data_IF_362264969979
#
_entry.id   IF_362264969979
#
_cell.length_a   1.000
_cell.length_b   1.000
_cell.length_c   1.000
_cell.angle_alpha   90.00
_cell.angle_beta   90.00
_cell.angle_gamma   90.00
#
_symmetry.space_group_name_H-M   'P 1'
#
loop_
_entity.id
_entity.type
_entity.pdbx_description
1 polymer ?
#
# COMPACT_ATOMS: atom_id res chain seq x y z
N UNK A 1 27.67 -0.09 4.80
CA UNK A 1 27.45 -0.19 6.22
C UNK A 1 28.21 0.59 6.96
N UNK A 2 28.75 1.78 7.41
CA UNK A 2 29.52 2.13 8.25
C UNK A 2 29.87 1.72 9.53
N UNK A 3 30.87 1.10 9.78
CA UNK A 3 30.95 -0.10 10.73
C UNK A 3 30.76 0.46 12.25
N UNK A 4 30.46 1.67 12.17
CA UNK A 4 30.08 2.10 13.67
C UNK A 4 28.43 1.69 14.47
N UNK A 5 27.46 1.24 13.42
CA UNK A 5 26.21 0.61 14.40
C UNK A 5 25.82 -0.40 15.28
N UNK A 6 26.27 0.09 16.93
CA UNK A 6 25.52 -0.97 17.43
C UNK A 6 24.33 -1.51 16.44
N UNK A 7 24.15 -2.70 17.02
CA UNK A 7 23.03 -3.41 16.33
C UNK A 7 21.33 -3.15 17.01
N UNK A 8 20.52 -3.14 16.18
CA UNK A 8 19.50 -2.96 16.91
C UNK A 8 18.96 -3.85 18.11
N UNK A 9 18.20 -3.30 19.09
CA UNK A 9 18.17 -4.30 20.43
C UNK A 9 16.44 -4.80 19.86
N UNK A 10 16.64 -6.11 19.85
CA UNK A 10 15.20 -7.17 19.18
C UNK A 10 14.86 -7.48 21.10
N UNK A 11 13.60 -6.94 20.93
CA UNK A 11 12.66 -7.20 21.95
C UNK A 11 11.46 -8.11 21.54
N UNK A 12 11.88 -9.42 22.11
CA UNK A 12 11.34 -10.79 22.67
C UNK A 12 10.27 -11.05 23.64
N UNK A 13 10.16 -9.73 24.49
CA UNK A 13 9.28 -10.02 26.27
C UNK A 13 9.07 -9.02 26.04
N UNK A 14 7.37 -8.58 26.60
CA UNK A 14 6.80 -7.79 26.97
C UNK A 14 7.23 -6.41 27.97
N UNK A 15 7.79 -7.33 29.06
CA UNK A 15 8.19 -6.44 30.39
C UNK A 15 9.46 -5.66 29.82
N UNK A 16 10.65 -6.34 28.43
CA UNK A 16 11.13 -5.19 28.32
C UNK A 16 11.04 -4.11 27.32
N UNK A 17 9.36 -4.63 26.60
CA UNK A 17 8.97 -3.19 25.38
C UNK A 17 8.11 -2.49 26.36
N UNK A 18 7.79 -2.95 27.61
CA UNK A 18 7.16 -1.61 28.08
C UNK A 18 8.41 -0.58 28.62
N UNK A 19 9.46 -1.24 29.06
CA UNK A 19 10.44 -0.53 29.73
C UNK A 19 11.12 0.52 28.64
N UNK A 20 10.89 0.10 27.26
CA UNK A 20 11.51 0.72 26.35
C UNK A 20 10.48 2.01 25.49
N UNK A 21 8.86 1.69 25.87
CA UNK A 21 8.11 2.39 25.65
C UNK A 21 8.29 3.17 26.58
N UNK A 22 8.63 3.27 27.95
CA UNK A 22 8.59 4.48 28.90
C UNK A 22 9.67 5.19 28.75
N UNK A 23 10.63 5.15 28.04
CA UNK A 23 12.11 5.38 27.23
C UNK A 23 11.65 6.29 26.05
N UNK A 24 10.96 5.44 24.97
CA UNK A 24 10.40 6.40 24.07
C UNK A 24 9.32 7.27 24.41
N UNK A 25 8.81 7.01 25.29
CA UNK A 25 7.52 8.79 25.69
C UNK A 25 8.11 9.55 25.93
N UNK A 26 9.62 9.50 25.89
CA UNK A 26 10.32 11.56 26.61
C UNK A 26 11.01 11.71 25.69
N UNK A 27 10.89 10.67 24.06
CA UNK A 27 11.45 11.65 23.01
C UNK A 27 10.28 12.48 22.03
N UNK A 28 10.98 14.24 21.45
CA UNK A 28 10.42 14.53 21.25
C UNK A 28 9.71 13.99 19.59
N UNK A 29 10.58 13.03 19.18
CA UNK A 29 10.31 12.55 18.00
C UNK A 29 10.84 10.80 17.87
N UNK A 30 10.13 9.90 17.02
CA UNK A 30 10.75 8.55 16.91
C UNK A 30 10.12 8.24 15.08
N UNK A 31 11.37 7.08 14.89
CA UNK A 31 11.48 7.27 13.41
C UNK A 31 10.67 5.15 13.39
N UNK A 32 9.70 4.95 12.38
CA UNK A 32 8.88 3.59 12.47
C UNK A 32 9.38 3.07 11.11
N UNK A 33 8.86 1.58 11.11
CA UNK A 33 8.79 1.22 9.80
C UNK A 33 8.34 -0.23 10.24
N UNK A 34 7.50 -0.98 9.23
CA UNK A 34 7.24 -2.42 9.54
C UNK A 34 7.10 -3.92 8.79
N UNK A 35 7.61 -4.72 9.25
CA UNK A 35 7.81 -5.75 8.23
C UNK A 35 6.62 -6.71 8.15
N UNK A 36 5.84 -7.21 6.89
CA UNK A 36 4.58 -8.16 6.88
C UNK A 36 5.03 -9.71 5.91
N UNK A 37 4.01 -10.49 6.78
CA UNK A 37 3.94 -11.74 5.50
C UNK A 37 3.25 -11.77 4.63
N UNK A 38 2.56 -10.73 4.10
CA UNK A 38 1.70 -10.63 3.12
C UNK A 38 2.00 -11.33 2.10
N UNK A 39 3.02 -11.58 1.45
CA UNK A 39 4.07 -12.55 0.74
C UNK A 39 3.67 -14.09 1.02
N UNK A 40 4.05 -14.07 2.06
CA UNK A 40 4.08 -15.51 2.39
C UNK A 40 2.70 -16.32 3.08
N UNK A 41 1.78 -15.69 3.63
CA UNK A 41 0.77 -16.18 4.78
C UNK A 41 -0.50 -15.53 4.11
N UNK A 42 -1.80 -16.61 4.12
CA UNK A 42 -2.99 -16.35 3.56
C UNK A 42 -3.29 -14.64 4.57
N UNK A 43 -3.09 -14.79 5.65
CA UNK A 43 -3.80 -14.08 6.56
C UNK A 43 -2.59 -12.66 6.64
N UNK A 44 -2.41 -12.08 6.04
CA UNK A 44 -1.10 -11.11 6.46
C UNK A 44 -0.83 -10.50 7.76
N UNK A 45 -0.02 -10.13 8.42
CA UNK A 45 0.04 -9.32 9.92
C UNK A 45 1.59 -8.82 9.61
N UNK A 46 1.28 -7.95 10.70
CA UNK A 46 2.81 -7.19 11.25
C UNK A 46 3.68 -8.30 11.66
N UNK A 47 5.01 -8.85 11.17
CA UNK A 47 5.68 -9.55 11.49
C UNK A 47 7.22 -8.56 12.62
N UNK A 48 7.26 -7.55 12.35
CA UNK A 48 8.68 -6.83 12.81
C UNK A 48 7.49 -5.38 13.14
N UNK A 49 8.05 -4.11 13.90
CA UNK A 49 7.93 -3.16 13.79
C UNK A 49 9.42 -2.83 14.53
N UNK A 50 10.04 -1.47 13.51
CA UNK A 50 11.28 -0.84 14.11
C UNK A 50 10.92 0.14 14.38
N UNK A 51 11.88 0.78 15.58
CA UNK A 51 11.72 1.73 15.99
C UNK A 51 12.69 2.67 15.83
N UNK A 52 13.44 3.66 15.96
CA UNK A 52 14.70 4.52 15.92
C UNK A 52 14.34 5.68 17.30
N UNK A 53 15.18 5.92 18.00
CA UNK A 53 15.07 6.94 18.77
C UNK A 53 16.53 7.74 18.20
N UNK A 54 16.52 9.40 18.88
CA UNK A 54 17.40 9.88 18.39
C UNK A 54 18.81 8.97 18.87
N UNK A 55 19.14 8.36 19.97
CA UNK A 55 20.13 7.86 20.37
C UNK A 55 20.44 6.20 20.07
N UNK A 56 19.29 5.00 19.96
CA UNK A 56 19.11 3.52 19.79
C UNK A 56 17.98 3.19 18.92
N UNK A 57 18.18 2.46 18.36
CA UNK A 57 17.31 1.50 17.55
C UNK A 57 16.96 0.23 17.75
N UNK A 58 15.84 -0.73 17.84
CA UNK A 58 15.13 -1.00 18.36
C UNK A 58 14.31 -1.85 17.45
N UNK A 59 14.18 -3.42 17.57
CA UNK A 59 13.29 -4.20 16.85
C UNK A 59 12.14 -4.79 17.80
N UNK A 60 10.98 -4.69 17.61
CA UNK A 60 10.34 -5.23 18.47
C UNK A 60 9.61 -6.60 17.63
N UNK A 61 9.35 -7.53 18.18
CA UNK A 61 8.90 -8.76 17.91
C UNK A 61 7.70 -9.31 17.87
N UNK A 62 6.52 -8.60 17.11
CA UNK A 62 4.82 -8.97 17.74
C UNK A 62 4.48 -10.43 17.08
N UNK A 63 4.96 -11.53 16.95
CA UNK A 63 5.23 -12.87 16.93
C UNK A 63 5.53 -13.54 18.14
N UNK A 64 6.52 -13.12 19.04
CA UNK A 64 6.95 -13.23 20.46
C UNK A 64 6.31 -12.60 21.45
N UNK A 65 5.80 -11.47 21.05
CA UNK A 65 5.16 -10.25 21.72
C UNK A 65 3.70 -10.76 21.34
N UNK A 66 2.85 -11.48 22.06
CA UNK A 66 0.94 -11.38 22.28
C UNK A 66 0.74 -10.35 22.00
N UNK A 67 0.60 -9.65 23.14
CA UNK A 67 0.36 -7.98 23.41
C UNK A 67 1.63 -7.24 22.90
N UNK A 68 1.22 -6.17 22.18
CA UNK A 68 1.94 -5.14 22.11
C UNK A 68 0.83 -3.79 21.90
N UNK A 69 0.50 -3.50 22.40
CA UNK A 69 -0.83 -2.56 22.94
C UNK A 69 -0.35 -1.06 24.14
N UNK A 70 1.33 -1.20 24.64
CA UNK A 70 1.79 -0.39 25.03
C UNK A 70 2.51 0.48 24.06
N UNK A 71 2.82 -0.06 22.58
CA UNK A 71 3.40 0.93 21.37
C UNK A 71 2.15 1.76 20.98
N UNK A 72 0.32 1.83 21.50
CA UNK A 72 -0.62 2.20 20.85
C UNK A 72 -0.33 3.95 21.77
N UNK A 73 -0.52 4.11 22.86
CA UNK A 73 -0.04 5.63 23.21
C UNK A 73 1.11 6.00 22.31
N UNK A 74 1.96 6.07 22.15
CA UNK A 74 3.44 6.78 21.46
C UNK A 74 2.71 7.01 20.07
N UNK A 75 2.15 6.34 19.21
CA UNK A 75 1.53 6.77 18.09
C UNK A 75 0.14 7.19 18.20
N UNK A 76 -0.43 7.79 19.41
CA UNK A 76 -1.49 8.42 19.33
C UNK A 76 -1.28 10.00 20.18
N UNK A 77 -0.10 10.15 20.91
CA UNK A 77 0.52 11.01 21.77
C UNK A 77 1.26 12.34 20.24
N UNK A 78 0.05 13.28 20.81
CA UNK A 78 0.52 14.57 19.02
C UNK A 78 1.59 15.17 19.94
N UNK A 79 2.37 15.14 20.77
CA UNK A 79 3.48 15.35 21.17
C UNK A 79 4.58 14.73 20.59
N UNK A 80 4.52 13.53 20.24
CA UNK A 80 5.69 12.81 19.61
C UNK A 80 5.67 12.62 18.03
N UNK A 81 6.63 13.54 17.13
CA UNK A 81 6.55 13.48 15.83
C UNK A 81 7.32 11.65 15.42
N UNK A 82 6.17 11.10 14.43
CA UNK A 82 6.19 9.82 14.33
C UNK A 82 6.73 10.09 12.66
N UNK A 83 8.20 9.53 12.48
CA UNK A 83 8.29 9.75 10.92
C UNK A 83 8.06 8.22 10.51
N UNK A 84 8.08 8.26 9.21
CA UNK A 84 7.57 7.17 8.04
C UNK A 84 8.75 7.51 7.34
N UNK A 85 9.01 6.11 6.04
CA UNK A 85 8.97 6.07 4.76
C UNK A 85 8.28 6.05 3.93
N UNK A 86 7.16 6.46 3.51
CA UNK A 86 5.84 5.45 2.51
C UNK A 86 5.04 4.87 3.58
N UNK A 87 4.77 5.15 4.58
CA UNK A 87 4.53 4.93 5.98
C UNK A 87 2.93 4.50 5.68
N UNK A 88 1.93 4.83 4.36
CA UNK A 88 0.29 4.19 3.74
C UNK A 88 0.54 3.10 4.38
N UNK A 89 1.21 2.32 4.37
CA UNK A 89 0.75 0.51 4.09
C UNK A 89 1.12 0.28 5.85
N UNK A 90 2.33 0.83 6.28
CA UNK A 90 2.62 0.46 8.17
C UNK A 90 1.74 0.90 9.20
N UNK A 91 0.67 2.22 8.27
CA UNK A 91 -0.46 2.84 9.20
C UNK A 91 -1.65 2.04 8.86
N UNK A 92 -1.74 1.36 7.98
CA UNK A 92 -2.74 0.95 7.70
C UNK A 92 -2.65 -0.61 8.15
N UNK A 93 -1.67 -1.38 8.04
CA UNK A 93 -1.55 -2.90 9.00
C UNK A 93 -1.42 -2.43 10.41
N UNK A 94 -0.95 -1.47 10.87
CA UNK A 94 -1.09 -1.55 12.11
C UNK A 94 -2.15 -0.87 12.80
N UNK A 95 -3.23 -0.32 11.87
CA UNK A 95 -4.56 0.24 12.58
C UNK A 95 -5.44 -1.11 12.37
N UNK A 96 -5.69 -2.04 11.05
CA UNK A 96 -5.84 -3.20 10.63
C UNK A 96 -5.52 -4.04 11.77
N UNK A 97 -3.92 -4.60 12.77
CA UNK A 97 -3.79 -5.75 13.16
C UNK A 97 -4.15 -5.57 15.16
N UNK A 98 -3.45 -4.08 15.39
CA UNK A 98 -3.56 -3.55 16.97
C UNK A 98 -4.41 -1.82 17.10
N UNK A 99 -5.50 -1.74 15.84
CA UNK A 99 -6.41 -0.78 16.45
C UNK A 99 -5.55 0.24 16.67
N UNK A 100 -4.32 1.00 16.39
CA UNK A 100 -3.55 1.97 16.80
C UNK A 100 -4.10 3.21 16.33
N UNK A 101 -4.57 4.03 16.66
CA UNK A 101 -4.51 5.12 16.17
C UNK A 101 -3.49 6.37 16.02
N UNK A 102 -3.48 7.30 14.92
CA UNK A 102 -2.09 8.41 14.39
C UNK A 102 -2.47 9.83 14.58
N UNK A 103 -1.68 9.95 15.11
CA UNK A 103 -1.30 11.52 15.37
C UNK A 103 0.17 12.32 14.93
N UNK A 104 0.14 13.45 14.38
CA UNK A 104 1.52 13.79 14.08
C UNK A 104 2.82 13.39 13.49
N UNK A 105 2.14 12.88 12.45
CA UNK A 105 2.78 11.95 11.70
C UNK A 105 3.73 12.87 10.33
N UNK A 106 5.22 12.58 10.00
CA UNK A 106 6.00 13.17 9.10
C UNK A 106 6.15 12.03 8.26
N UNK A 107 6.24 11.56 7.26
CA UNK A 107 6.47 11.22 5.53
C UNK A 107 7.75 11.95 4.94
N UNK A 108 9.11 10.72 5.20
CA UNK A 108 10.15 11.43 4.21
C UNK A 108 9.90 11.24 2.82
N UNK A 109 8.78 10.12 2.36
CA UNK A 109 8.74 9.83 0.46
C UNK A 109 7.46 11.15 0.55
N UNK A 110 6.73 11.58 1.17
CA UNK A 110 5.71 12.39 1.07
C UNK A 110 6.56 13.89 0.94
N UNK A 111 7.13 13.83 1.76
CA UNK A 111 8.20 15.29 1.72
C UNK A 111 9.08 15.42 0.20
N UNK A 112 9.54 14.31 0.06
CA UNK A 112 9.89 14.13 -1.23
C UNK A 112 9.68 14.48 -2.44
N UNK A 113 8.35 14.20 -2.53
CA UNK A 113 7.70 14.08 -3.33
C UNK A 113 6.97 15.94 -3.54
N UNK A 114 6.73 16.50 -2.15
CA UNK A 114 6.16 17.67 -2.10
C UNK A 114 7.99 18.70 -2.91
N UNK A 115 8.79 18.42 -2.12
CA UNK A 115 10.25 18.98 -2.70
C UNK A 115 10.40 18.98 -4.17
N UNK A 116 9.66 18.18 -5.16
CA UNK A 116 9.73 17.61 -6.33
C UNK A 116 10.52 16.57 -6.73
N UNK A 117 11.35 15.82 -5.82
CA UNK A 117 12.41 14.90 -5.77
C UNK A 117 11.78 14.01 -6.74
N UNK A 118 12.16 13.16 -7.87
CA UNK A 118 11.86 11.90 -8.57
C UNK A 118 11.91 10.71 -7.86
N UNK A 119 13.20 10.59 -7.51
CA UNK A 119 13.92 9.40 -6.75
C UNK A 119 13.15 8.94 -5.50
N UNK A 120 12.28 8.35 -4.74
CA UNK A 120 11.67 8.63 -3.72
C UNK A 120 11.86 7.87 -2.82
N UNK A 121 12.57 6.19 -3.18
CA UNK A 121 12.87 5.34 -2.37
C UNK A 121 13.76 5.70 -1.07
N UNK A 122 13.75 5.20 -0.46
CA UNK A 122 14.57 5.04 0.78
C UNK A 122 15.90 5.19 0.91
N UNK A 123 16.59 4.05 -0.40
CA UNK A 123 17.74 3.77 -0.43
C UNK A 123 18.17 4.83 -1.13
N UNK A 124 17.23 5.65 -2.08
CA UNK A 124 17.94 6.58 -3.07
C UNK A 124 18.03 7.95 -2.48
N UNK A 125 17.05 7.97 -1.16
CA UNK A 125 17.28 9.37 -0.18
C UNK A 125 18.58 9.19 0.13
N UNK A 126 18.76 8.27 0.74
CA UNK A 126 19.89 7.79 1.85
C UNK A 126 21.11 8.14 0.83
N UNK A 127 21.24 7.44 -0.34
CA UNK A 127 22.36 7.55 -0.91
C UNK A 127 22.74 8.98 -1.21
N UNK A 128 21.42 9.89 -1.58
CA UNK A 128 21.71 11.44 -2.03
C UNK A 128 22.29 12.18 -1.07
N UNK A 129 21.47 11.56 -0.10
CA UNK A 129 21.68 12.99 1.28
C UNK A 129 23.44 12.38 1.97
N UNK A 130 23.32 10.84 2.52
CA UNK A 130 24.82 10.43 3.26
C UNK A 130 25.60 10.16 2.65
N UNK A 131 25.66 9.76 1.17
CA UNK A 131 26.40 9.31 0.07
C UNK A 131 26.31 7.51 0.42
N UNK A 132 25.51 6.78 1.36
CA UNK A 132 25.68 5.50 1.61
C UNK A 132 24.95 4.40 0.86
N UNK A 133 24.39 3.17 0.54
CA UNK A 133 24.24 2.72 -0.39
C UNK A 133 23.73 1.35 0.18
N UNK A 134 22.91 1.44 0.91
CA UNK A 134 21.85 0.61 1.46
C UNK A 134 21.26 -0.99 0.79
N UNK A 135 21.22 -1.75 1.03
CA UNK A 135 21.22 -3.14 0.15
C UNK A 135 19.06 -3.30 0.33
N UNK A 136 18.78 -3.61 -0.85
CA UNK A 136 17.37 -3.69 -0.95
C UNK A 136 17.04 -5.60 -0.81
N UNK A 137 17.91 -6.13 -0.76
CA UNK A 137 18.13 -7.97 -0.65
C UNK A 137 17.25 -8.67 -0.06
N UNK A 138 16.54 -7.39 1.51
CA UNK A 138 15.66 -8.90 2.29
C UNK A 138 14.21 -8.37 2.20
N UNK A 139 14.29 -6.98 1.08
CA UNK A 139 12.61 -6.28 1.07
C UNK A 139 11.55 -7.40 0.91
N UNK A 140 11.82 -8.76 0.62
CA UNK A 140 10.89 -9.56 0.28
C UNK A 140 10.88 -11.23 1.11
N UNK A 141 12.14 -10.53 1.82
CA UNK A 141 12.61 -11.84 3.14
C UNK A 141 11.00 -12.32 3.74
N UNK A 142 11.17 -13.32 4.02
CA UNK A 142 9.99 -14.52 4.67
C UNK A 142 9.69 -13.90 6.51
N UNK A 143 9.41 -12.69 6.80
CA UNK A 143 9.35 -11.80 7.82
C UNK A 143 8.99 -12.82 8.98
N UNK A 144 7.98 -13.53 8.42
CA UNK A 144 7.35 -14.61 9.86
C UNK A 144 8.27 -15.28 10.21
N UNK A 145 9.27 -16.17 9.47
CA UNK A 145 10.15 -17.31 10.05
C UNK A 145 11.05 -16.37 11.11
N UNK A 146 11.42 -17.59 11.85
CA UNK A 146 11.95 -17.66 13.63
C UNK A 146 13.39 -18.96 13.32
N UNK A 147 14.49 -18.49 13.46
CA UNK A 147 14.86 -17.06 14.14
C UNK A 147 15.00 -15.66 13.34
N UNK A 148 15.04 -14.77 13.65
CA UNK A 148 15.79 -13.65 12.80
C UNK A 148 17.51 -14.06 12.81
N UNK A 149 17.56 -13.63 11.41
CA UNK A 149 19.38 -13.42 11.04
C UNK A 149 19.77 -12.17 11.32
N UNK A 150 20.72 -12.06 12.08
CA UNK A 150 21.79 -11.29 12.65
C UNK A 150 21.37 -9.92 11.26
N UNK A 151 21.97 -10.55 9.59
CA UNK A 151 21.38 -9.59 8.34
C UNK A 151 19.91 -8.82 8.47
N UNK A 152 19.27 -9.58 8.71
CA UNK A 152 17.82 -9.37 8.72
C UNK A 152 17.83 -8.25 9.79
N UNK A 153 18.18 -8.56 11.15
CA UNK A 153 18.02 -6.94 12.02
C UNK A 153 18.52 -5.90 11.27
N UNK A 154 19.59 -6.24 10.98
CA UNK A 154 20.29 -4.85 10.43
C UNK A 154 20.10 -4.45 9.13
N UNK A 155 19.13 -5.03 8.37
CA UNK A 155 18.07 -4.56 7.35
C UNK A 155 17.38 -3.75 7.99
N UNK A 156 16.17 -4.40 8.43
CA UNK A 156 15.03 -3.72 9.54
C UNK A 156 15.50 -2.26 10.23
N UNK A 157 16.89 -2.23 10.74
CA UNK A 157 17.68 -1.33 11.57
C UNK A 157 18.13 0.15 10.78
N UNK A 158 18.28 -0.64 9.46
CA UNK A 158 18.70 0.68 8.07
C UNK A 158 16.88 1.03 7.79
N UNK A 159 16.06 0.83 7.80
CA UNK A 159 14.42 1.44 7.34
C UNK A 159 14.37 2.26 8.08
N UNK A 160 14.95 2.52 9.67
CA UNK A 160 14.34 3.65 10.54
C UNK A 160 15.56 4.53 11.03
N UNK A 161 16.72 4.01 10.78
CA UNK A 161 17.98 5.05 11.74
C UNK A 161 18.42 5.99 10.94
N UNK A 162 18.24 6.30 9.81
CA UNK A 162 18.35 7.45 8.59
C UNK A 162 17.47 8.62 9.24
N UNK A 163 15.96 8.13 9.11
CA UNK A 163 14.78 9.21 8.78
C UNK A 163 14.81 10.65 9.55
N UNK A 164 15.56 10.49 10.98
CA UNK A 164 15.16 11.54 11.47
C UNK A 164 16.21 13.02 11.19
N UNK A 165 17.32 12.18 10.25
CA UNK A 165 18.04 13.18 10.01
C UNK A 165 17.88 13.85 8.57
N UNK A 166 17.17 12.44 7.56
CA UNK A 166 16.59 12.69 6.65
C UNK A 166 15.31 13.59 6.34
N UNK A 167 14.54 13.24 7.98
CA UNK A 167 13.80 14.83 7.62
C UNK A 167 13.63 16.10 8.16
N UNK A 168 15.04 15.98 8.79
CA UNK A 168 15.06 17.63 9.26
C UNK A 168 15.82 18.13 7.88
N UNK A 169 16.62 17.88 6.94
CA UNK A 169 17.18 18.25 5.82
C UNK A 169 15.81 18.32 4.45
N UNK A 170 15.15 17.51 4.68
CA UNK A 170 13.70 17.86 3.98
C UNK A 170 12.72 18.40 4.77
N UNK A 171 12.59 19.02 5.91
CA UNK A 171 12.07 20.55 6.46
C UNK A 171 12.48 21.37 6.23
N UNK A 172 14.09 21.70 6.24
CA UNK A 172 14.32 22.70 5.97
C UNK A 172 14.16 23.26 4.41
N UNK A 173 14.48 22.01 3.71
CA UNK A 173 14.18 22.58 2.11
C UNK A 173 12.77 22.71 2.20
N UNK A 174 11.53 22.50 2.77
CA UNK A 174 10.46 22.67 2.27
C UNK A 174 10.13 24.12 2.73
N UNK A 175 10.68 24.30 4.22
CA UNK A 175 10.97 25.94 4.75
C UNK A 175 10.88 26.82 3.58
N UNK A 176 12.34 26.51 2.79
CA UNK A 176 12.50 27.65 2.31
C UNK A 176 12.03 27.62 0.94
N UNK A 177 11.54 26.27 0.65
CA UNK A 177 10.72 26.62 -0.95
C UNK A 177 8.97 27.17 -0.34
N UNK A 178 8.83 27.38 0.51
CA UNK A 178 7.59 27.79 1.04
C UNK A 178 6.39 26.49 0.85
N UNK A 179 6.83 25.30 1.22
CA UNK A 179 6.03 23.99 0.83
C UNK A 179 5.66 23.63 1.93
N UNK A 180 6.03 23.96 3.09
CA UNK A 180 5.60 22.70 4.56
C UNK A 180 4.29 22.41 4.65
N UNK A 181 3.27 23.93 4.39
CA UNK A 181 1.95 23.61 4.35
C UNK A 181 1.62 22.33 3.80
N UNK A 182 1.96 22.57 2.24
CA UNK A 182 1.55 21.22 1.41
C UNK A 182 1.73 20.13 1.78
N UNK A 183 3.29 19.95 3.08
CA UNK A 183 3.37 18.71 3.38
C UNK A 183 2.97 18.47 5.03
N UNK A 184 2.78 19.48 5.12
CA UNK A 184 1.59 19.00 6.63
C UNK A 184 0.44 18.58 6.25
N UNK A 185 -0.42 18.95 5.56
CA UNK A 185 -1.55 18.82 5.16
C UNK A 185 -1.61 17.13 4.24
N UNK A 186 -0.81 16.86 3.57
CA UNK A 186 -0.57 15.93 2.69
C UNK A 186 -0.54 14.23 4.33
N UNK A 187 0.35 15.03 5.24
CA UNK A 187 0.83 13.80 6.69
C UNK A 187 -0.43 14.00 6.81
N UNK A 188 -1.31 14.39 7.41
CA UNK A 188 -2.40 14.98 8.25
C UNK A 188 -3.47 13.50 7.02
N UNK A 189 -3.40 13.72 5.73
CA UNK A 189 -4.76 12.57 5.10
C UNK A 189 -3.56 11.43 5.44
N UNK A 190 -2.78 11.19 5.43
CA UNK A 190 -1.91 9.69 6.12
C UNK A 190 -2.53 9.50 7.51
N UNK A 191 -2.90 10.46 8.51
CA UNK A 191 -3.14 10.36 9.88
C UNK A 191 -4.76 9.41 9.75
N UNK A 192 -5.50 10.00 8.62
CA UNK A 192 -7.03 9.80 8.14
C UNK A 192 -7.55 8.01 7.62
N UNK A 193 -6.15 7.62 7.49
CA UNK A 193 -6.38 6.41 6.35
C UNK A 193 -7.01 5.04 7.47
N UNK A 194 -8.15 4.81 6.91
CA UNK A 194 -8.17 3.53 7.15
C UNK A 194 -8.54 2.57 6.70
N UNK A 195 -8.28 1.05 7.32
CA UNK A 195 -7.93 -0.20 6.71
C UNK A 195 -9.00 -0.68 6.21
N UNK A 196 -9.09 -1.17 4.93
CA UNK A 196 -10.02 -2.25 4.32
C UNK A 196 -9.42 -3.63 4.77
N UNK A 197 -10.44 -4.46 5.25
CA UNK A 197 -10.57 -5.72 5.24
C UNK A 197 -11.00 -6.56 4.40
N UNK A 198 -9.28 -7.26 3.69
CA UNK A 198 -9.25 -7.89 2.37
C UNK A 198 -10.90 -9.41 2.83
N UNK A 199 -11.81 -8.63 1.76
CA UNK A 199 -12.80 -10.07 2.21
C UNK A 199 -12.41 -10.75 0.64
N UNK A 200 -12.98 -11.74 0.40
CA UNK A 200 -12.53 -13.19 -0.45
C UNK A 200 -13.60 -12.66 -1.46
N UNK A 201 -13.27 -12.37 -2.70
CA UNK A 201 -14.32 -12.23 -3.74
C UNK A 201 -14.73 -13.36 -4.82
N UNK A 202 -15.89 -14.07 -4.34
CA UNK A 202 -15.89 -15.50 -5.01
C UNK A 202 -16.28 -15.15 -6.76
N UNK A 203 -16.44 -13.54 -6.88
CA UNK A 203 -16.50 -13.53 -8.28
C UNK A 203 -15.47 -12.92 -9.14
N UNK A 204 -14.44 -12.88 -8.09
CA UNK A 204 -13.65 -11.82 -8.51
C UNK A 204 -12.72 -12.86 -9.73
N UNK A 205 -12.93 -14.29 -10.36
CA UNK A 205 -12.31 -14.89 -10.99
C UNK A 205 -12.53 -14.18 -12.54
N UNK A 206 -14.03 -13.12 -12.60
CA UNK A 206 -14.13 -12.46 -13.74
C UNK A 206 -12.91 -11.25 -14.17
N UNK A 207 -12.41 -11.20 -13.33
CA UNK A 207 -11.44 -10.11 -13.36
C UNK A 207 -9.91 -10.71 -14.08
N UNK A 208 -9.79 -12.21 -13.89
CA UNK A 208 -8.61 -13.15 -14.56
C UNK A 208 -8.94 -13.18 -16.19
N UNK A 209 -10.15 -13.31 -16.59
CA UNK A 209 -9.76 -13.15 -18.32
C UNK A 209 -10.21 -11.22 -18.40
N UNK A 210 -11.14 -10.20 -17.90
CA UNK A 210 -11.19 -9.25 -18.30
C UNK A 210 -11.86 -9.36 -19.32
N UNK A 211 -12.21 -8.32 -21.09
CA UNK A 211 -13.51 -8.63 -21.88
C UNK A 211 -12.76 -10.29 -22.44
N UNK A 212 -12.09 -11.19 -22.66
CA UNK A 212 -12.15 -12.51 -23.18
C UNK A 212 -12.90 -13.34 -23.13
N UNK A 213 -13.36 -13.43 -23.92
CA UNK A 213 -14.43 -14.48 -23.98
C UNK A 213 -13.98 -16.34 -24.22
N UNK A 214 -13.39 -16.67 -22.92
CA UNK A 214 -12.67 -18.73 -22.74
C UNK A 214 -13.81 -19.85 -23.27
N UNK A 215 -15.10 -19.25 -23.47
CA UNK A 215 -16.49 -20.01 -23.32
C UNK A 215 -17.16 -20.56 -22.43
N UNK A 216 -17.90 -20.82 -22.15
CA UNK A 216 -18.94 -20.82 -21.15
C UNK A 216 -18.24 -22.04 -20.39
N UNK A 217 -17.91 -23.13 -20.24
CA UNK A 217 -17.24 -24.29 -19.41
C UNK A 217 -15.87 -24.01 -18.99
N UNK A 218 -15.30 -23.33 -19.46
CA UNK A 218 -13.53 -22.74 -19.35
C UNK A 218 -14.35 -21.46 -18.41
N UNK A 219 -15.34 -20.73 -17.97
CA UNK A 219 -15.38 -19.89 -17.30
C UNK A 219 -15.66 -20.47 -15.87
N UNK A 220 -17.10 -21.94 -16.15
CA UNK A 220 -17.52 -22.14 -14.91
C UNK A 220 -16.36 -23.23 -14.70
N UNK A 221 -15.01 -23.77 -15.20
CA UNK A 221 -13.93 -24.25 -14.65
C UNK A 221 -13.06 -23.46 -13.95
N UNK A 222 -13.03 -21.95 -14.43
CA UNK A 222 -12.26 -21.27 -13.77
C UNK A 222 -12.86 -20.61 -12.47
N UNK A 223 -14.35 -20.64 -12.34
CA UNK A 223 -14.74 -20.11 -11.04
C UNK A 223 -14.54 -21.58 -10.08
N UNK A 224 -14.54 -22.97 -10.25
CA UNK A 224 -14.38 -23.88 -9.63
C UNK A 224 -13.04 -23.79 -9.22
N UNK A 225 -12.06 -23.23 -10.07
CA UNK A 225 -10.71 -23.01 -9.92
C UNK A 225 -10.05 -22.33 -8.48
N UNK A 226 -10.83 -21.04 -9.18
CA UNK A 226 -10.59 -19.90 -7.97
C UNK A 226 -11.04 -19.91 -6.86
N UNK A 227 -12.29 -20.79 -6.53
CA UNK A 227 -12.64 -21.16 -5.28
C UNK A 227 -11.90 -22.08 -4.65
N UNK A 228 -10.90 -23.09 -5.22
CA UNK A 228 -10.46 -24.42 -4.73
C UNK A 228 -8.82 -23.87 -4.68
N UNK A 229 -8.20 -22.46 -5.46
CA UNK A 229 -6.86 -21.87 -4.49
C UNK A 229 -7.67 -21.04 -3.34
N UNK A 230 -8.67 -21.02 -3.54
CA UNK A 230 -8.87 -19.37 -2.13
C UNK A 230 -8.73 -20.97 -1.02
N UNK A 231 -9.74 -21.80 -0.81
CA UNK A 231 -9.48 -23.06 0.68
C UNK A 231 -8.24 -23.64 0.30
N UNK A 232 -7.79 -23.91 -0.78
CA UNK A 232 -5.97 -24.28 -0.24
C UNK A 232 -5.43 -23.01 0.37
N UNK A 233 -5.46 -22.10 0.38
CA UNK A 233 -4.55 -21.01 0.15
C UNK A 233 -4.86 -20.44 1.91
N UNK A 234 -6.10 -20.52 2.34
CA UNK A 234 -6.58 -20.55 3.86
C UNK A 234 -6.69 -21.41 4.67
N UNK A 235 -6.74 -22.71 4.40
CA UNK A 235 -6.34 -24.54 4.74
C UNK A 235 -5.45 -24.39 5.05
N UNK A 236 -4.27 -23.83 4.13
CA UNK A 236 -2.64 -23.68 5.10
C UNK A 236 -1.70 -22.60 5.46
N UNK A 237 -2.45 -21.43 5.65
CA UNK A 237 -2.18 -19.69 5.43
C UNK A 237 -1.17 -19.57 4.69
N UNK A 238 -1.11 -20.11 3.30
CA UNK A 238 -0.18 -19.26 2.37
C UNK A 238 -0.97 -18.44 1.26
N UNK A 239 -0.34 -17.84 0.99
CA UNK A 239 -0.65 -16.85 -0.01
C UNK A 239 -1.02 -16.75 -1.16
N UNK A 240 -2.18 -16.95 -1.79
CA UNK A 240 -3.07 -17.12 -3.07
C UNK A 240 -1.86 -17.79 -4.09
N UNK A 241 -1.60 -16.55 -4.59
CA UNK A 241 -0.40 -16.95 -5.60
C UNK A 241 0.68 -17.91 -5.49
N UNK A 242 0.86 -18.46 -3.71
CA UNK A 242 2.07 -19.17 -4.02
C UNK A 242 1.36 -20.54 -3.87
N UNK A 243 0.47 -20.56 -3.85
CA UNK A 243 -0.81 -22.38 -4.28
C UNK A 243 -0.56 -22.00 -5.68
N UNK A 244 -1.38 -21.34 -6.37
CA UNK A 244 -1.45 -21.40 -7.66
C UNK A 244 -1.18 -19.85 -8.33
N UNK A 245 -0.64 -19.69 -9.33
CA UNK A 245 -0.62 -18.14 -10.27
C UNK A 245 -1.69 -18.12 -11.03
N UNK A 246 -2.20 -16.61 -10.88
CA UNK A 246 -3.66 -16.58 -12.10
C UNK A 246 -3.32 -17.02 -13.19
N UNK A 247 -2.50 -16.77 -14.04
CA UNK A 247 -2.37 -16.54 -15.28
C UNK A 247 -2.18 -18.53 -15.73
N UNK A 248 -2.00 -19.08 -14.61
CA UNK A 248 -1.99 -20.79 -14.26
C UNK A 248 -3.47 -21.59 -14.29
N UNK A 249 -4.28 -20.37 -13.76
CA UNK A 249 -5.45 -20.98 -13.52
C UNK A 249 -6.13 -20.64 -14.17
N UNK A 250 -6.37 -19.14 -15.25
CA UNK A 250 -6.95 -19.19 -16.98
C UNK A 250 -6.45 -20.66 -17.66
N UNK A 251 -4.97 -20.61 -17.75
CA UNK A 251 -4.76 -21.89 -18.66
C UNK A 251 -5.88 -23.21 -18.45
N UNK A 252 -4.87 -23.26 -17.41
CA UNK A 252 -5.89 -24.82 -16.83
C UNK A 252 -7.92 -25.26 -17.19
N UNK A 253 -8.17 -23.63 -16.68
CA UNK A 253 -9.43 -23.69 -17.13
C UNK A 253 -9.77 -23.56 -18.74
N UNK A 254 -9.21 -23.13 -20.19
CA UNK A 254 -8.99 -22.84 -21.17
C UNK A 254 -8.73 -24.28 -21.36
N UNK A 255 -7.65 -25.18 -21.14
CA UNK A 255 -7.89 -26.15 -21.31
C UNK A 255 -8.43 -27.73 -21.04
N UNK A 256 -9.58 -27.86 -19.97
CA UNK A 256 -9.42 -28.31 -19.48
C UNK A 256 -9.15 -29.65 -19.19
N UNK A 257 -8.39 -29.72 -18.77
CA UNK A 257 -7.72 -31.42 -18.58
C UNK A 257 -8.43 -32.37 -17.88
N UNK A 258 -8.86 -33.74 -18.42
CA UNK A 258 -9.48 -34.78 -17.40
C UNK A 258 -8.52 -35.61 -16.71
N UNK A 259 -6.63 -35.37 -16.94
CA UNK A 259 -6.15 -36.87 -16.45
C UNK A 259 -4.85 -35.73 -16.26
N UNK A 260 -4.17 -36.38 -14.73
CA UNK A 260 -3.18 -35.76 -14.61
C UNK A 260 -2.09 -35.43 -15.71
N UNK A 261 -2.09 -36.44 -16.47
CA UNK A 261 -0.80 -36.13 -17.82
C UNK A 261 -1.04 -35.27 -18.68
N UNK A 262 -2.55 -34.74 -19.08
CA UNK A 262 -2.99 -33.70 -19.73
C UNK A 262 -2.97 -32.23 -18.81
N UNK A 263 -3.02 -32.23 -17.16
CA UNK A 263 -2.61 -31.54 -16.44
C UNK A 263 -1.19 -30.82 -16.50
N UNK A 264 -0.24 -32.29 -16.78
CA UNK A 264 0.99 -31.98 -16.95
C UNK A 264 1.66 -30.98 -18.11
N UNK A 265 0.92 -31.38 -19.19
CA UNK A 265 0.82 -30.84 -20.07
C UNK A 265 0.26 -28.97 -20.27
N UNK A 266 -0.05 -28.65 -19.13
CA UNK A 266 -0.16 -27.37 -19.26
C UNK A 266 0.56 -26.37 -18.95
N UNK A 267 1.17 -25.22 -20.01
CA UNK A 267 2.49 -23.96 -19.73
C UNK A 267 2.04 -23.39 -18.64
N UNK A 268 3.25 -23.71 -17.60
CA UNK A 268 3.53 -23.30 -16.55
C UNK A 268 3.10 -24.38 -15.02
N UNK A 269 2.34 -25.11 -15.54
CA UNK A 269 2.34 -26.41 -14.39
C UNK A 269 3.60 -26.54 -14.00
N UNK A 270 3.79 -26.61 -13.02
CA UNK A 270 5.22 -27.63 -12.21
C UNK A 270 5.14 -28.44 -11.52
N UNK A 271 6.01 -29.27 -11.32
CA UNK A 271 5.67 -30.79 -10.68
C UNK A 271 5.44 -30.73 -9.42
N UNK A 272 5.66 -29.63 -8.63
CA UNK A 272 5.17 -29.32 -6.95
C UNK A 272 3.71 -29.08 -6.90
N UNK A 273 3.06 -28.30 -8.15
CA UNK A 273 1.82 -28.20 -8.37
C UNK A 273 0.88 -29.02 -8.57
N UNK A 274 1.44 -29.54 -9.54
CA UNK A 274 0.97 -31.03 -10.15
C UNK A 274 0.70 -31.98 -9.13
N UNK A 275 1.95 -32.40 -8.41
CA UNK A 275 1.72 -33.56 -7.13
C UNK A 275 0.92 -33.25 -5.69
N UNK A 276 1.27 -31.27 -5.66
CA UNK A 276 0.14 -31.03 -4.13
C UNK A 276 -1.32 -30.56 -4.60
N UNK A 277 -1.73 -30.38 -5.36
CA UNK A 277 -2.85 -29.79 -6.35
C UNK A 277 -3.51 -30.08 -7.11
N UNK A 278 -2.67 -31.29 -8.25
CA UNK A 278 -3.07 -31.57 -9.12
C UNK A 278 -4.43 -32.56 -9.40
N UNK A 279 -4.92 -33.46 -7.79
CA UNK A 279 -5.79 -34.15 -7.85
C UNK A 279 -7.45 -33.34 -7.54
N UNK A 280 -7.19 -32.15 -6.95
CA UNK A 280 -8.24 -31.17 -6.61
C UNK A 280 -8.30 -30.61 -7.73
N UNK A 281 -7.12 -29.68 -8.46
CA UNK A 281 -7.48 -29.06 -10.07
C UNK A 281 -8.66 -30.05 -10.87
N UNK A 282 -8.38 -31.04 -10.68
CA UNK A 282 -9.04 -32.11 -11.99
C UNK A 282 -10.45 -32.26 -11.48
N UNK A 283 -10.46 -32.29 -10.55
CA UNK A 283 -11.99 -32.39 -9.35
C UNK A 283 -12.32 -30.94 -9.77
N UNK A 284 -12.11 -29.72 -9.52
CA UNK A 284 -12.68 -28.35 -9.99
C UNK A 284 -13.16 -27.71 -10.75
N UNK A 285 -12.04 -28.91 -11.68
CA UNK A 285 -12.19 -28.50 -13.48
C UNK A 285 -13.22 -29.75 -13.76
N UNK A 286 -13.68 -30.81 -13.21
CA UNK A 286 -14.31 -31.79 -13.89
C UNK A 286 -16.15 -31.06 -13.01
N UNK A 287 -16.19 -30.82 -12.13
CA UNK A 287 -17.26 -30.02 -11.55
C UNK A 287 -17.30 -28.67 -12.30
N UNK A 288 -16.73 -27.62 -12.62
CA UNK A 288 -17.00 -26.73 -13.78
C UNK A 288 -17.58 -27.23 -15.18
N UNK A 289 -16.59 -28.51 -15.34
CA UNK A 289 -17.48 -28.79 -16.79
C UNK A 289 -19.23 -29.29 -16.50
N UNK A 290 -19.59 -29.66 -15.61
CA UNK A 290 -20.72 -30.26 -15.34
C UNK A 290 -21.64 -29.32 -14.93
N UNK A 291 -20.72 -28.09 -14.78
CA UNK A 291 -21.88 -26.45 -13.93
C UNK A 291 -22.08 -26.22 -15.39
N UNK A 292 -23.27 -25.38 -15.02
CA UNK A 292 -23.79 -24.40 -15.87
C UNK A 292 -23.01 -22.86 -16.02
N UNK A 293 -22.96 -22.91 -17.63
CA UNK A 293 -22.05 -21.56 -17.65
C UNK A 293 -22.10 -20.23 -16.26
N UNK A 294 -21.36 -19.71 -16.05
CA UNK A 294 -21.85 -18.65 -15.07
C UNK A 294 -22.27 -17.28 -15.92
N UNK A 295 -22.96 -16.50 -15.48
CA UNK A 295 -23.36 -15.18 -16.06
C UNK A 295 -22.80 -14.47 -15.38
N UNK A 296 -21.95 -13.52 -16.09
CA UNK A 296 -21.34 -12.55 -15.44
C UNK A 296 -22.10 -11.13 -14.73
N UNK A 297 -21.74 -10.92 -13.62
CA UNK A 297 -22.86 -10.16 -12.96
C UNK A 297 -22.69 -8.60 -13.94
N UNK A 298 -23.98 -8.06 -13.73
CA UNK A 298 -23.80 -6.91 -14.58
C UNK A 298 -22.74 -5.85 -13.78
N UNK A 299 -21.98 -4.88 -14.07
CA UNK A 299 -21.26 -4.16 -14.29
C UNK A 299 -21.57 -3.63 -12.81
N UNK A 300 -21.12 -3.42 -11.22
CA UNK A 300 -21.60 -2.44 -10.47
C UNK A 300 -21.57 -0.99 -11.08
N UNK A 301 -22.99 -0.42 -11.09
CA UNK A 301 -22.59 0.74 -11.82
C UNK A 301 -22.05 1.65 -10.95
N UNK A 302 -20.69 1.53 -10.56
CA UNK A 302 -19.67 2.75 -10.46
C UNK A 302 -20.30 3.93 -11.25
N UNK A 303 -20.91 4.67 -10.74
CA UNK A 303 -21.44 6.34 -11.22
C UNK A 303 -20.53 6.41 -12.30
N UNK A 304 -20.75 6.35 -13.44
CA UNK A 304 -20.04 6.92 -14.51
C UNK A 304 -20.29 8.46 -14.68
N UNK A 305 -19.23 8.91 -14.28
CA UNK A 305 -18.84 10.46 -14.27
C UNK A 305 -19.62 10.54 -15.58
N UNK A 306 -20.73 11.82 -15.61
CA UNK A 306 -21.22 12.17 -16.34
C UNK A 306 -20.72 12.84 -17.75
N UNK A 307 -20.94 13.24 -19.00
CA UNK A 307 -20.50 13.91 -19.92
C UNK A 307 -19.71 14.87 -19.28
N UNK A 308 -20.26 15.77 -18.76
CA UNK A 308 -19.87 17.33 -18.55
C UNK A 308 -18.71 17.33 -17.02
N UNK A 309 -18.74 16.08 -16.34
CA UNK A 309 -18.01 15.92 -15.19
C UNK A 309 -16.79 15.66 -15.58
N UNK A 310 -17.28 14.40 -16.77
CA UNK A 310 -15.68 14.02 -17.01
C UNK A 310 -15.21 14.96 -18.07
N UNK A 311 -15.54 15.85 -19.01
CA UNK A 311 -14.94 16.79 -19.66
C UNK A 311 -14.09 17.73 -18.82
N UNK A 312 -14.57 17.78 -17.85
CA UNK A 312 -14.51 19.13 -16.72
C UNK A 312 -13.00 18.17 -15.95
N UNK A 313 -12.87 17.37 -15.35
CA UNK A 313 -11.98 16.02 -14.71
C UNK A 313 -10.67 16.19 -15.96
N UNK A 314 -10.34 15.78 -17.16
CA UNK A 314 -9.86 16.18 -17.90
C UNK A 314 -9.12 17.37 -18.34
N UNK A 315 -10.07 18.59 -18.21
CA UNK A 315 -9.70 19.99 -18.28
C UNK A 315 -8.94 20.26 -17.07
N UNK A 316 -9.31 19.83 -15.91
CA UNK A 316 -8.18 20.04 -14.81
C UNK A 316 -7.23 18.58 -14.49
N UNK A 317 -6.87 17.78 -15.01
CA UNK A 317 -5.71 16.80 -15.25
C UNK A 317 -4.81 17.41 -16.32
N UNK A 318 -5.13 18.17 -16.86
CA UNK A 318 -4.30 19.02 -17.81
C UNK A 318 -3.93 19.73 -17.49
N UNK A 319 -4.78 20.67 -16.36
CA UNK A 319 -3.58 22.03 -16.08
C UNK A 319 -3.52 21.38 -14.53
N UNK A 320 -3.49 20.94 -13.94
CA UNK A 320 -2.68 20.01 -12.72
C UNK A 320 -1.32 19.39 -13.42
N UNK A 321 -0.88 18.94 -14.57
CA UNK A 321 -0.20 18.48 -15.01
C UNK A 321 0.65 19.56 -15.67
N UNK A 322 0.40 21.19 -15.82
CA UNK A 322 0.96 22.16 -16.42
C UNK A 322 1.56 22.92 -15.34
N UNK A 323 0.37 22.89 -14.05
CA UNK A 323 1.03 23.31 -13.17
C UNK A 323 2.05 22.77 -11.72
N UNK A 324 1.98 21.00 -12.12
CA UNK A 324 3.30 20.40 -11.34
C UNK A 324 4.54 21.08 -11.97
N UNK A 325 4.28 21.08 -13.39
CA UNK A 325 6.04 21.24 -14.42
C UNK A 325 6.26 22.10 -13.98
N UNK A 326 5.63 23.65 -14.14
CA UNK A 326 5.54 25.12 -13.87
C UNK A 326 6.18 25.14 -12.26
N UNK A 327 5.62 24.67 -11.23
CA UNK A 327 6.12 24.30 -9.95
C UNK A 327 6.86 23.56 -9.55
N UNK A 328 7.66 22.26 -10.46
CA UNK A 328 8.59 21.55 -10.17
C UNK A 328 8.27 20.37 -9.25
N UNK A 329 6.75 20.35 -9.09
CA UNK A 329 6.21 19.50 -8.12
C UNK A 329 5.96 18.35 -8.73
N UNK A 330 5.25 16.97 -7.98
CA UNK A 330 4.27 16.02 -8.70
C UNK A 330 3.24 16.43 -8.78
N UNK A 331 2.23 16.35 -9.71
CA UNK A 331 0.97 16.74 -10.04
C UNK A 331 0.37 16.68 -8.73
N UNK A 332 0.31 16.01 -8.11
CA UNK A 332 -0.83 14.70 -6.93
C UNK A 332 -0.65 15.93 -5.65
N UNK A 333 0.58 16.52 -5.61
CA UNK A 333 0.86 17.72 -4.82
C UNK A 333 -0.03 19.02 -4.86
N UNK A 334 -0.49 19.42 -6.36
CA UNK A 334 -1.27 20.19 -6.74
C UNK A 334 -2.71 19.88 -5.98
N UNK A 335 -3.47 18.89 -7.02
CA UNK A 335 -4.73 18.44 -6.52
C UNK A 335 -4.45 16.37 -6.71
N UNK A 336 -5.48 15.98 -5.39
CA UNK A 336 -5.58 14.51 -5.64
C UNK A 336 -6.63 14.09 -7.09
N UNK A 337 -6.36 12.96 -7.29
CA UNK A 337 -7.48 12.19 -8.32
C UNK A 337 -8.71 12.61 -7.83
N UNK A 338 -9.09 12.10 -6.38
CA UNK A 338 -10.28 12.40 -5.74
C UNK A 338 -10.79 13.69 -5.78
N UNK A 339 -9.52 14.59 -5.43
CA UNK A 339 -10.19 16.29 -5.57
C UNK A 339 -10.62 16.29 -6.47
N UNK A 340 -9.90 16.23 -7.62
CA UNK A 340 -10.06 16.45 -8.88
C UNK A 340 -11.63 15.80 -9.31
N UNK A 341 -12.25 14.66 -8.88
CA UNK A 341 -13.47 14.05 -9.44
C UNK A 341 -14.66 14.71 -8.34
N UNK A 342 -14.47 14.90 -7.11
CA UNK A 342 -15.19 15.89 -6.55
C UNK A 342 -15.73 17.37 -7.01
N UNK A 343 -14.25 18.14 -7.07
CA UNK A 343 -14.67 19.45 -8.01
C UNK A 343 -15.34 19.51 -9.09
N UNK A 344 -15.27 18.59 -10.20
CA UNK A 344 -16.30 18.15 -11.13
C UNK A 344 -17.71 17.65 -11.19
N UNK A 345 -17.77 17.21 -9.71
CA UNK A 345 -18.96 16.71 -9.35
C UNK A 345 -19.55 17.94 -8.82
N UNK A 346 -19.39 18.53 -7.90
CA UNK A 346 -20.02 19.92 -7.43
C UNK A 346 -19.97 21.15 -8.53
N UNK A 347 -18.85 21.33 -9.42
CA UNK A 347 -19.07 22.56 -10.28
C UNK A 347 -20.54 21.96 -11.03
N UNK A 348 -20.52 20.72 -11.44
CA UNK A 348 -21.53 20.76 -12.20
C UNK A 348 -23.10 20.43 -11.83
N UNK A 349 -23.32 20.31 -10.60
CA UNK A 349 -24.65 20.29 -10.18
C UNK A 349 -25.02 22.05 -9.94
N UNK A 350 -26.64 22.17 -9.65
CA UNK A 350 -27.16 23.36 -9.83
C UNK A 350 -26.22 24.04 -8.42
N UNK A 351 -26.36 25.31 -8.56
CA UNK A 351 -26.05 25.88 -7.58
C UNK A 351 -24.58 25.21 -6.76
N UNK A 352 -23.86 24.45 -6.76
CA UNK A 352 -23.17 23.59 -6.49
C UNK A 352 -21.77 24.54 -6.50
N UNK A 353 -20.81 24.48 -5.66
CA UNK A 353 -19.27 25.41 -5.54
C UNK A 353 -18.32 24.49 -5.85
N UNK A 354 -17.61 24.39 -6.90
CA UNK A 354 -16.64 23.97 -7.21
C UNK A 354 -15.59 23.62 -6.20
N UNK A 355 -15.41 24.93 -5.70
CA UNK A 355 -14.02 24.75 -4.33
C UNK A 355 -14.34 24.15 -2.94
N UNK A 356 -15.50 23.90 -2.66
CA UNK A 356 -16.06 22.99 -1.53
C UNK A 356 -14.87 21.88 -0.89
N UNK A 357 -14.94 20.90 -2.43
CA UNK A 357 -13.85 20.20 -1.76
C UNK A 357 -12.12 20.24 -1.39
N UNK A 358 -11.90 21.52 -1.63
CA UNK A 358 -10.73 21.84 -1.11
C UNK A 358 -10.41 22.24 -0.04
N UNK A 359 -9.27 22.37 0.82
CA UNK A 359 -8.79 22.37 1.97
C UNK A 359 -8.48 23.85 1.39
N UNK A 360 -9.09 25.35 3.00
CA UNK A 360 -8.32 26.60 2.64
C UNK A 360 -6.94 27.04 2.12
N UNK A 361 -6.24 25.74 1.98
CA UNK A 361 -4.89 26.34 1.68
C UNK A 361 -4.96 26.10 0.16
N UNK A 362 -5.27 24.85 0.10
CA UNK A 362 -5.73 24.65 -1.81
C UNK A 362 -6.27 25.55 -2.34
N UNK A 363 -7.93 25.98 -1.89
CA UNK A 363 -8.25 27.24 -2.30
C UNK A 363 -7.54 28.43 -2.37
N UNK A 364 -6.75 29.00 -0.90
CA UNK A 364 -5.78 30.10 -1.06
C UNK A 364 -4.75 30.38 -2.45
N UNK A 365 -4.16 28.95 -2.44
CA UNK A 365 -3.07 28.83 -3.94
C UNK A 365 -3.74 28.09 -5.08
N UNK A 366 -4.67 27.80 -5.09
CA UNK A 366 -5.43 27.18 -6.86
C UNK A 366 -6.63 27.44 -7.14
N UNK A 367 -7.37 27.83 -5.63
CA UNK A 367 -8.66 28.21 -6.19
C UNK A 367 -9.16 29.35 -7.60
N UNK A 368 -8.23 30.29 -7.69
CA UNK A 368 -8.38 30.97 -9.18
C UNK A 368 -8.50 30.36 -10.25
N UNK A 369 -7.14 29.68 -10.22
CA UNK A 369 -6.82 28.50 -11.45
C UNK A 369 -7.80 27.43 -11.76
N UNK A 370 -8.29 27.68 -10.49
CA UNK A 370 -9.62 25.99 -10.54
C UNK A 370 -10.65 26.89 -11.20
N UNK A 371 -11.39 27.90 -10.57
CA UNK A 371 -12.27 28.56 -11.09
C UNK A 371 -12.07 28.89 -12.74
N UNK A 372 -10.65 29.15 -12.66
CA UNK A 372 -10.67 29.72 -14.66
C UNK A 372 -10.95 28.52 -15.33
N UNK A 373 -10.28 26.82 -15.20
CA UNK A 373 -10.38 25.91 -15.88
C UNK A 373 -12.20 25.01 -15.80
N UNK A 374 -12.84 25.65 -14.49
CA UNK A 374 -14.26 25.49 -14.69
C UNK A 374 -14.79 26.16 -15.77
N UNK A 375 -14.74 27.52 -15.45
CA UNK A 375 -15.71 28.39 -16.73
C UNK A 375 -15.05 28.66 -17.79
N UNK A 376 -13.74 27.87 -18.60
CA UNK A 376 -13.66 27.44 -19.68
C UNK A 376 -14.11 26.39 -20.17
N UNK A 377 -13.85 25.35 -19.14
CA UNK A 377 -15.08 23.81 -19.81
C UNK A 377 -16.86 24.42 -19.90
N UNK A 378 -16.78 25.39 -19.06
CA UNK A 378 -18.19 25.62 -19.46
C UNK A 378 -18.96 26.09 -20.54
N UNK A 379 -17.88 26.98 -21.06
CA UNK A 379 -17.96 27.75 -22.18
C UNK A 379 -18.00 27.34 -23.32
N UNK A 380 -16.54 26.04 -23.23
CA UNK A 380 -17.24 24.58 -24.68
C UNK A 380 -17.86 23.71 -24.68
N UNK A 381 -18.86 23.86 -23.58
CA UNK A 381 -20.15 23.04 -24.23
C UNK A 381 -21.32 23.94 -24.96
#
# INVERSE_FOLDING_TARGET
MPNDHRIAALITAREHLEEVCAELAKCPRLAFDTESNGFYAYKEKVCLIQISSPTDDYIVDPIAISDIDVLGPLFADPGIEKLFHAGEYDVLCLKRDYGFTFANLYDTMIAARVLGIKELGLAAAIERQFGLVISKKLQRADWGKRPLTTEMIRYAQGDTHFLMRLADEQKKALLEKGRWEDAVEAFRELEKLEPSVRVFDPEGYWKLVGRADIGGKAMAALKEIWLYRERQAASRDRAPFRVMPEDLMVRVAESLPETKESLAAVKGMSPYILERFGAGLLAAVERGRAAAPPVRPAASEKRRMAEDEWRLFEALRAWRKERGERDKVEPVVILSTDSMRQIAAHACRVGGDPLAPLSELKKTRYGEDVLRVVAKSRNAA
#
